data_IF_464546758061
#
_entry.id   IF_464546758061
#
_cell.length_a   1.000
_cell.length_b   1.000
_cell.length_c   1.000
_cell.angle_alpha   90.00
_cell.angle_beta   90.00
_cell.angle_gamma   90.00
#
_symmetry.space_group_name_H-M   'P 1'
#
loop_
_entity.id
_entity.type
_entity.pdbx_description
1 polymer ?
#
# COMPACT_ATOMS: atom_id res chain seq x y z
N UNK A 1 2.81 14.64 18.66
CA UNK A 1 2.32 14.24 17.76
C UNK A 1 1.22 13.10 17.95
N UNK A 2 -0.37 13.22 17.88
CA UNK A 2 -0.66 12.05 18.07
C UNK A 2 -0.63 10.42 17.52
N UNK A 3 -0.77 9.94 18.35
CA UNK A 3 -0.45 8.20 17.46
C UNK A 3 -1.01 7.71 15.95
N UNK A 4 -2.13 8.70 15.94
CA UNK A 4 -3.11 8.04 15.02
C UNK A 4 -2.87 8.72 13.99
N UNK A 5 -2.05 9.89 14.19
CA UNK A 5 -1.69 10.69 12.72
C UNK A 5 -0.79 10.09 12.39
N UNK A 6 0.71 9.93 13.32
CA UNK A 6 1.79 9.10 12.93
C UNK A 6 1.34 7.87 12.26
N UNK A 7 0.89 6.57 12.57
CA UNK A 7 0.05 5.05 12.20
C UNK A 7 -0.39 6.25 10.64
N UNK A 8 -0.88 7.02 10.12
CA UNK A 8 -1.56 7.40 9.13
C UNK A 8 0.09 7.62 8.15
N UNK A 9 0.85 8.85 8.83
CA UNK A 9 1.71 9.03 7.98
C UNK A 9 2.89 7.64 7.67
N UNK A 10 2.91 6.85 8.66
CA UNK A 10 3.86 5.53 8.00
C UNK A 10 3.16 4.53 7.26
N UNK A 11 1.83 4.48 7.24
CA UNK A 11 0.85 3.81 6.46
C UNK A 11 1.21 4.48 4.84
N UNK A 12 1.16 5.79 4.78
CA UNK A 12 1.44 6.25 3.47
C UNK A 12 2.55 6.49 2.92
N UNK A 13 3.90 6.40 3.85
CA UNK A 13 5.51 6.25 3.79
C UNK A 13 5.53 4.60 2.88
N UNK A 14 4.45 3.80 3.54
CA UNK A 14 5.03 2.63 3.01
C UNK A 14 3.93 2.30 1.81
N UNK A 15 3.31 2.98 1.57
CA UNK A 15 2.21 2.60 0.42
C UNK A 15 3.14 3.43 -0.88
N UNK A 16 4.15 4.57 -0.48
CA UNK A 16 4.93 5.22 -1.48
C UNK A 16 6.06 4.34 -1.76
N UNK A 17 6.89 3.49 -0.73
CA UNK A 17 7.88 2.88 -0.78
C UNK A 17 7.31 1.59 -1.14
N UNK A 18 6.53 1.20 -1.42
CA UNK A 18 5.81 0.32 -2.32
C UNK A 18 5.63 -0.05 -3.90
N UNK A 19 5.03 1.36 -4.14
CA UNK A 19 5.02 1.98 -5.54
C UNK A 19 6.52 2.08 -5.77
N UNK A 20 7.56 2.81 -5.06
CA UNK A 20 8.71 2.79 -5.73
C UNK A 20 9.33 1.40 -5.91
N UNK A 21 8.90 0.94 -4.97
CA UNK A 21 9.25 -0.82 -5.34
C UNK A 21 9.04 -1.31 -6.41
N UNK A 22 7.73 -1.61 -6.66
CA UNK A 22 7.35 -1.82 -7.84
C UNK A 22 7.77 -1.25 -8.89
N UNK A 23 7.95 -0.18 -9.51
CA UNK A 23 8.58 1.01 -10.28
C UNK A 23 9.98 0.58 -11.09
N UNK A 24 10.81 0.50 -10.05
CA UNK A 24 12.20 -0.08 -9.42
C UNK A 24 12.27 -1.47 -10.59
N UNK A 25 11.46 -2.36 -9.48
CA UNK A 25 12.08 -3.77 -10.57
C UNK A 25 11.35 -3.81 -11.66
N UNK A 26 10.92 -2.68 -12.16
CA UNK A 26 10.01 -3.36 -14.05
C UNK A 26 11.22 -2.32 -14.72
N UNK A 27 11.83 -1.22 -14.10
CA UNK A 27 13.16 -0.75 -15.10
C UNK A 27 14.38 -1.61 -14.64
N UNK A 28 15.07 -2.20 -13.42
CA UNK A 28 16.34 -2.95 -12.63
C UNK A 28 16.02 -4.36 -12.95
N UNK A 29 14.67 -4.53 -12.24
CA UNK A 29 14.72 -6.15 -12.19
C UNK A 29 15.39 -6.89 -11.47
N UNK A 30 16.22 -6.20 -10.40
CA UNK A 30 17.20 -6.76 -9.64
C UNK A 30 16.81 -8.21 -9.13
N UNK A 31 15.35 -8.17 -8.65
CA UNK A 31 14.90 -9.51 -7.69
C UNK A 31 14.38 -10.83 -9.49
N UNK A 32 14.78 -10.06 -10.31
CA UNK A 32 14.48 -11.12 -11.71
C UNK A 32 12.85 -11.69 -11.56
N UNK A 33 12.06 -10.82 -11.18
CA UNK A 33 10.38 -10.75 -10.81
C UNK A 33 10.14 -11.36 -12.17
N UNK A 34 9.38 -12.05 -12.77
CA UNK A 34 8.64 -11.88 -14.06
C UNK A 34 8.19 -10.68 -14.65
N UNK A 35 8.53 -10.26 -15.63
CA UNK A 35 7.88 -8.74 -16.09
C UNK A 35 6.60 -8.68 -15.81
N UNK A 36 5.66 -9.65 -16.60
CA UNK A 36 4.39 -9.72 -17.41
C UNK A 36 3.36 -9.54 -15.34
N UNK A 37 4.07 -10.66 -14.54
CA UNK A 37 3.28 -10.44 -13.45
C UNK A 37 3.71 -8.94 -12.97
N UNK A 38 4.69 -8.09 -12.40
CA UNK A 38 5.44 -7.17 -11.88
C UNK A 38 4.27 -6.00 -12.84
N UNK A 39 4.27 -6.08 -14.34
CA UNK A 39 2.96 -5.37 -15.41
C UNK A 39 1.74 -5.41 -14.61
N UNK A 40 1.59 -5.99 -14.02
CA UNK A 40 -0.25 -6.95 -13.37
C UNK A 40 -0.21 -5.60 -12.10
N UNK A 41 0.58 -6.21 -11.22
CA UNK A 41 0.72 -5.45 -10.11
C UNK A 41 1.04 -3.85 -10.24
N UNK A 42 1.53 -3.41 -11.29
CA UNK A 42 1.69 -1.66 -11.68
C UNK A 42 0.10 -1.27 -12.31
N UNK A 43 -0.39 -2.01 -12.65
CA UNK A 43 -1.50 -1.63 -13.35
C UNK A 43 -2.90 -1.67 -12.20
N UNK A 44 -2.66 -2.39 -11.24
CA UNK A 44 -3.18 -2.63 -10.11
C UNK A 44 -3.17 -1.63 -9.38
N UNK A 45 -1.87 -0.96 -8.99
CA UNK A 45 -1.48 0.32 -8.41
C UNK A 45 -1.79 1.45 -8.73
N UNK A 46 -2.03 1.73 -10.16
CA UNK A 46 -2.53 2.63 -11.10
C UNK A 46 -4.25 2.78 -10.60
N UNK A 47 -5.03 1.48 -10.92
CA UNK A 47 -6.01 1.85 -10.84
C UNK A 47 -6.77 2.26 -9.78
N UNK A 48 -5.82 1.51 -8.67
CA UNK A 48 -6.52 1.70 -7.17
C UNK A 48 -5.77 3.59 -6.46
N UNK A 49 -5.39 3.61 -7.60
CA UNK A 49 -4.33 5.42 -7.63
C UNK A 49 -3.56 5.14 -6.44
N UNK A 50 -2.61 4.25 -5.90
CA UNK A 50 -2.26 4.09 -4.11
C UNK A 50 -1.34 5.63 -4.46
N UNK A 51 -0.98 6.38 -5.46
CA UNK A 51 0.20 7.38 -5.01
C UNK A 51 -0.59 8.38 -4.35
N UNK A 52 -2.18 8.72 -5.12
CA UNK A 52 -3.16 9.72 -4.68
C UNK A 52 -3.74 9.90 -3.34
N UNK A 53 -3.61 8.05 -2.64
CA UNK A 53 -3.98 7.90 -1.49
C UNK A 53 -2.88 8.12 -0.62
N UNK A 54 -1.44 7.70 -0.64
CA UNK A 54 -0.61 8.15 0.12
C UNK A 54 -0.48 9.89 0.03
N UNK A 55 -0.41 10.62 -0.88
CA UNK A 55 0.28 11.66 -1.04
C UNK A 55 -1.25 12.43 -0.19
N UNK A 56 -2.46 12.22 -0.28
CA UNK A 56 -3.54 12.84 0.45
C UNK A 56 -3.59 12.45 1.88
N UNK A 57 -3.01 11.06 2.40
CA UNK A 57 -3.06 10.40 3.77
C UNK A 57 -1.69 11.41 4.26
N UNK A 58 -0.68 11.63 3.92
CA UNK A 58 0.65 13.18 4.49
C UNK A 58 -0.72 14.42 4.19
N UNK A 59 -0.87 15.02 3.18
CA UNK A 59 -1.49 16.21 3.26
C UNK A 59 -2.17 16.84 4.26
N UNK A 60 -3.32 15.26 4.75
CA UNK A 60 -4.45 16.08 5.41
C UNK A 60 -4.32 15.55 7.13
N UNK A 61 -2.59 14.56 7.81
CA UNK A 61 -2.42 14.19 8.87
C UNK A 61 -1.10 14.83 9.20
N UNK A 62 -0.62 16.02 8.32
CA UNK A 62 1.01 16.57 8.43
C UNK A 62 0.80 17.62 9.42
N UNK A 63 -0.36 17.79 9.92
CA UNK A 63 -0.39 19.23 11.20
C UNK A 63 -1.93 18.88 12.17
N UNK A 64 -2.83 17.51 11.94
CA UNK A 64 -3.90 17.93 12.72
C UNK A 64 -4.39 16.45 12.58
N UNK A 65 -5.20 15.62 13.06
CA UNK A 65 -5.92 14.20 12.93
C UNK A 65 -7.37 14.57 12.47
N UNK A 66 -7.35 13.82 10.88
CA UNK A 66 -8.83 14.02 10.36
C UNK A 66 -9.49 12.63 9.75
N UNK A 67 -9.84 12.19 11.47
CA UNK A 67 -10.11 10.71 11.56
C UNK A 67 -11.22 9.89 10.44
N UNK A 68 -12.09 10.85 10.00
CA UNK A 68 -13.21 10.79 9.19
C UNK A 68 -12.66 10.64 7.72
N UNK A 69 -11.45 11.20 7.20
CA UNK A 69 -10.83 11.44 5.77
C UNK A 69 -10.39 10.39 5.82
N UNK A 70 -9.16 10.26 7.21
CA UNK A 70 -8.27 9.27 6.98
C UNK A 70 -8.64 7.57 6.67
N UNK A 71 -9.68 7.59 7.50
CA UNK A 71 -10.09 5.59 7.60
C UNK A 71 -11.04 6.00 6.29
N UNK A 72 -12.01 6.81 5.55
CA UNK A 72 -12.14 6.70 4.58
C UNK A 72 -10.91 5.96 3.25
N UNK A 73 -9.58 7.09 3.04
CA UNK A 73 -8.64 6.34 2.34
C UNK A 73 -7.86 4.87 2.51
N UNK A 74 -7.89 4.87 3.98
CA UNK A 74 -7.19 3.70 4.30
C UNK A 74 -8.39 2.57 3.91
N UNK A 75 -9.47 2.75 3.81
CA UNK A 75 -10.81 1.63 3.53
C UNK A 75 -10.66 1.71 2.10
N UNK A 76 -10.50 2.57 1.32
CA UNK A 76 -10.47 2.73 -0.09
C UNK A 76 -8.70 2.25 -1.07
N UNK A 77 -7.71 2.17 -0.13
CA UNK A 77 -6.41 1.74 -0.16
C UNK A 77 -6.57 0.13 -0.14
N UNK A 78 -7.04 -0.10 0.89
CA UNK A 78 -7.49 -2.02 1.74
C UNK A 78 -8.31 -2.42 0.82
N UNK A 79 -8.95 -2.18 -0.14
CA UNK A 79 -9.56 -2.42 -1.43
C UNK A 79 -8.47 -3.09 -2.47
N UNK A 80 -8.11 -2.10 -2.78
CA UNK A 80 -6.82 -2.17 -3.72
C UNK A 80 -5.63 -3.10 -3.18
N UNK A 81 -5.42 -3.27 -2.23
CA UNK A 81 -3.90 -3.80 -1.45
C UNK A 81 -4.50 -5.63 -1.54
N UNK A 82 -6.04 -5.86 -1.06
CA UNK A 82 -6.47 -7.15 -1.10
C UNK A 82 -6.43 -7.51 -2.47
N UNK A 83 -7.03 -6.91 -3.11
CA UNK A 83 -6.60 -7.81 -5.02
C UNK A 83 -5.09 -7.65 -5.24
N UNK A 84 -4.47 -7.01 -4.72
CA UNK A 84 -2.98 -7.05 -5.10
C UNK A 84 -2.78 -8.64 -4.37
N UNK A 85 -3.21 -8.66 -3.19
CA UNK A 85 -2.75 -9.57 -2.80
C UNK A 85 -3.27 -11.05 -2.74
N UNK A 86 -4.57 -11.16 -2.93
CA UNK A 86 -4.68 -11.99 -3.69
C UNK A 86 -4.17 -12.85 -4.63
N UNK A 87 -3.52 -11.30 -5.95
CA UNK A 87 -3.08 -12.15 -6.98
C UNK A 87 -1.16 -12.53 -7.13
N UNK A 88 -1.02 -12.09 -5.73
CA UNK A 88 0.08 -12.03 -5.64
C UNK A 88 0.18 -14.08 -4.79
N UNK A 89 -0.54 -13.94 -4.08
CA UNK A 89 -0.91 -15.48 -3.59
C UNK A 89 -1.29 -16.45 -4.92
N UNK A 90 -1.57 -16.12 -5.89
CA UNK A 90 -2.22 -16.78 -6.87
C UNK A 90 -1.16 -17.26 -8.09
N UNK A 91 0.05 -16.45 -7.85
CA UNK A 91 1.67 -16.31 -8.67
C UNK A 91 2.41 -16.27 -7.37
N UNK A 92 2.62 -17.07 -6.28
CA UNK A 92 3.50 -16.95 -5.38
C UNK A 92 4.94 -17.10 -5.75
N UNK A 93 5.15 -18.50 -6.85
CA UNK A 93 6.61 -18.57 -6.88
C UNK A 93 7.29 -17.18 -7.83
N UNK A 94 6.85 -16.65 -8.59
CA UNK A 94 7.18 -15.61 -9.18
C UNK A 94 7.56 -13.95 -8.14
N UNK A 95 6.16 -14.02 -7.30
CA UNK A 95 5.96 -12.76 -6.94
C UNK A 95 6.38 -12.89 -5.27
N UNK A 96 7.08 -13.62 -4.99
CA UNK A 96 7.27 -14.35 -3.61
C UNK A 96 7.91 -13.08 -2.67
N UNK A 97 8.75 -12.69 -3.65
CA UNK A 97 9.46 -11.15 -2.81
C UNK A 97 8.45 -9.77 -2.57
N UNK A 98 7.60 -9.92 -2.99
CA UNK A 98 6.61 -8.83 -3.07
C UNK A 98 5.96 -9.18 -1.41
N UNK A 99 5.49 -10.34 -1.31
CA UNK A 99 4.61 -10.79 -0.03
C UNK A 99 4.85 -10.20 1.26
N UNK A 100 6.26 -9.63 1.53
CA UNK A 100 6.90 -9.24 3.00
C UNK A 100 6.21 -7.70 3.09
N UNK A 101 5.63 -6.92 1.63
CA UNK A 101 5.93 -5.80 1.35
C UNK A 101 3.81 -5.60 1.93
N UNK A 102 3.73 -6.39 1.37
CA UNK A 102 2.48 -7.05 1.18
C UNK A 102 1.75 -6.72 2.75
N UNK A 103 2.08 -7.62 3.64
CA UNK A 103 1.92 -8.06 4.46
C UNK A 103 2.07 -6.92 5.52
N UNK A 104 3.12 -6.14 5.85
CA UNK A 104 3.39 -4.48 6.38
C UNK A 104 2.41 -3.82 5.89
N UNK A 105 1.76 -3.94 4.79
CA UNK A 105 0.64 -3.07 3.89
C UNK A 105 -0.68 -3.23 5.31
N UNK A 106 -1.31 -4.59 4.45
CA UNK A 106 -2.30 -5.24 5.09
C UNK A 106 -2.01 -5.13 6.87
N UNK A 107 -1.01 -4.81 7.29
CA UNK A 107 -1.40 -4.87 9.14
C UNK A 107 -1.16 -3.42 9.60
N UNK A 108 -0.62 -2.66 8.63
CA UNK A 108 -1.17 -1.35 9.23
C UNK A 108 -2.51 -0.65 8.59
N UNK A 109 -3.28 -1.01 7.65
CA UNK A 109 -4.76 -0.83 7.41
C UNK A 109 -5.18 -1.39 8.56
N UNK A 110 -5.21 -2.53 8.74
CA UNK A 110 -5.99 -3.32 9.54
C UNK A 110 -5.71 -2.75 11.33
N UNK A 111 -4.80 -2.04 11.83
CA UNK A 111 -4.35 -1.58 12.63
C UNK A 111 -5.55 -0.05 13.09
N UNK A 112 -6.10 0.35 11.66
CA UNK A 112 -7.23 1.49 12.40
C UNK A 112 -8.46 0.72 12.41
N UNK A 113 -8.63 -0.63 12.18
CA UNK A 113 -9.74 -1.60 12.03
C UNK A 113 -10.13 -1.38 13.77
N UNK A 114 -9.28 -1.90 14.10
CA UNK A 114 -9.22 -1.93 16.10
C UNK A 114 -9.18 -0.63 16.94
N UNK A 115 -9.79 0.46 16.09
CA UNK A 115 -9.85 1.70 16.87
C UNK A 115 -12.04 1.96 17.14
N UNK A 116 -13.00 1.34 15.48
CA UNK A 116 -13.97 1.23 15.95
C UNK A 116 -14.98 0.12 16.96
N UNK A 117 -13.76 0.00 18.11
CA UNK A 117 -14.35 -1.02 19.23
C UNK A 117 -14.55 -0.82 20.44
#
# INVERSE_FOLDING_TARGET
>A
MQPEMQKAIILAENINGFIKFVQNQRTLNNFRIDNNKLLQINYLVEEYKFQIVADELIRINQFDWNEKYTLYLVNQFQQGITIIDEYVKNNYNELFIVTARLHTLINLCNSFSKIAS
#
